data_IF_734498164783
#
_entry.id   IF_734498164783
#
_cell.length_a   1.000
_cell.length_b   1.000
_cell.length_c   1.000
_cell.angle_alpha   90.00
_cell.angle_beta   90.00
_cell.angle_gamma   90.00
#
_symmetry.space_group_name_H-M   'P 1'
#
loop_
_entity.id
_entity.type
_entity.pdbx_description
1 polymer ?
#
# COMPACT_ATOMS: atom_id res chain seq x y z
N UNK A 1 -36.46 -6.38 23.65
CA UNK A 1 -36.14 -6.44 22.38
C UNK A 1 -35.49 -5.38 21.46
N UNK A 2 -35.76 -3.87 21.45
CA UNK A 2 -35.47 -2.58 20.87
C UNK A 2 -34.16 -2.15 21.73
N UNK A 3 -33.90 -2.30 22.90
CA UNK A 3 -32.77 -2.16 24.04
C UNK A 3 -31.28 -2.65 23.22
N UNK A 4 -31.59 -4.01 22.72
CA UNK A 4 -30.58 -5.05 21.83
C UNK A 4 -30.56 -4.52 20.58
N UNK A 5 -31.65 -4.58 19.54
CA UNK A 5 -31.48 -3.57 18.33
C UNK A 5 -30.83 -1.97 18.35
N UNK A 6 -30.83 -1.02 19.28
CA UNK A 6 -30.07 -0.54 19.55
C UNK A 6 -28.55 -0.20 19.96
N UNK A 7 -28.44 -1.32 21.41
CA UNK A 7 -26.85 -1.65 21.22
C UNK A 7 -25.57 -2.18 19.71
N UNK A 8 -26.87 -2.77 18.96
CA UNK A 8 -25.99 -3.70 18.05
C UNK A 8 -25.59 -2.43 16.83
N UNK A 9 -26.45 -1.90 16.58
CA UNK A 9 -26.76 -0.81 15.75
C UNK A 9 -25.70 0.12 16.13
N UNK A 10 -25.01 0.56 17.64
CA UNK A 10 -24.29 1.59 17.70
C UNK A 10 -22.79 0.70 18.30
N UNK A 11 -22.83 -0.75 18.24
CA UNK A 11 -21.68 -1.60 18.12
C UNK A 11 -21.02 -1.06 16.71
N UNK A 12 -21.98 -1.58 15.70
CA UNK A 12 -21.57 -1.76 14.62
C UNK A 12 -21.12 -0.52 13.69
N UNK A 13 -22.03 0.76 14.50
CA UNK A 13 -21.79 1.88 13.73
C UNK A 13 -20.26 2.14 14.20
N UNK A 14 -20.10 2.12 15.45
CA UNK A 14 -18.47 2.26 15.79
C UNK A 14 -17.24 1.57 15.22
N UNK A 15 -17.64 0.30 14.99
CA UNK A 15 -16.81 -0.77 13.97
C UNK A 15 -16.56 -0.02 13.08
N UNK A 16 -17.88 0.21 11.58
CA UNK A 16 -17.64 0.78 10.74
C UNK A 16 -17.07 2.40 11.00
N UNK A 17 -17.41 3.05 11.84
CA UNK A 17 -16.46 4.54 12.20
C UNK A 17 -14.85 4.04 12.61
N UNK A 18 -14.39 2.79 13.33
CA UNK A 18 -12.75 2.56 13.60
C UNK A 18 -12.32 2.44 12.08
N UNK A 19 -12.94 1.06 11.63
CA UNK A 19 -12.25 1.13 10.30
C UNK A 19 -11.81 2.15 8.95
N UNK A 20 -13.16 2.93 8.97
CA UNK A 20 -12.95 3.68 7.98
C UNK A 20 -12.54 5.43 8.61
N UNK A 21 -11.53 5.26 9.67
CA UNK A 21 -11.75 6.06 10.84
C UNK A 21 -10.13 7.18 9.90
N UNK A 22 -9.55 6.76 9.10
CA UNK A 22 -8.74 7.24 8.10
C UNK A 22 -9.17 8.24 6.95
N UNK A 23 -10.32 7.35 6.51
CA UNK A 23 -11.07 7.35 5.22
C UNK A 23 -12.03 9.12 5.85
N UNK A 24 -12.68 8.99 7.02
CA UNK A 24 -13.73 9.68 7.45
C UNK A 24 -13.05 11.10 8.14
N UNK A 25 -11.77 10.95 8.86
CA UNK A 25 -11.33 11.98 9.66
C UNK A 25 -9.60 12.58 8.64
N UNK A 26 -9.41 12.08 7.43
CA UNK A 26 -7.89 12.64 7.06
C UNK A 26 -8.57 13.11 6.14
N UNK A 27 -7.88 14.93 5.38
CA UNK A 27 -8.80 15.53 4.58
C UNK A 27 -8.41 15.12 3.47
N UNK A 28 -7.31 13.88 3.15
CA UNK A 28 -7.55 13.23 1.76
C UNK A 28 -8.48 12.43 1.35
N UNK A 29 -9.07 12.02 2.60
CA UNK A 29 -10.21 10.91 2.11
C UNK A 29 -10.05 9.63 1.11
N UNK A 30 -8.74 9.59 1.07
CA UNK A 30 -7.87 8.42 0.07
C UNK A 30 -7.31 7.31 1.13
N UNK A 31 -7.81 5.94 0.50
CA UNK A 31 -6.62 5.03 1.21
C UNK A 31 -5.40 5.14 0.39
N UNK A 32 -4.46 4.94 1.37
CA UNK A 32 -2.97 5.25 0.81
C UNK A 32 -2.52 4.39 -0.56
N UNK A 33 -1.74 4.94 -1.41
CA UNK A 33 -1.81 4.64 -2.83
C UNK A 33 -0.87 3.36 -2.49
N UNK A 34 -1.71 1.94 -2.59
CA UNK A 34 -1.00 0.74 -2.76
C UNK A 34 0.14 0.49 -4.09
N UNK A 35 0.42 1.45 -4.56
CA UNK A 35 1.85 1.36 -5.55
C UNK A 35 2.82 1.73 -5.14
N UNK A 36 3.67 0.75 -4.96
CA UNK A 36 5.14 0.66 -3.96
C UNK A 36 5.60 1.64 -4.14
N UNK A 37 6.13 2.48 -5.65
CA UNK A 37 6.83 3.44 -6.03
C UNK A 37 6.23 4.93 -5.36
N UNK A 38 5.26 5.34 -4.55
CA UNK A 38 4.35 5.94 -4.14
C UNK A 38 4.46 5.62 -2.62
N UNK A 39 4.89 5.13 -2.02
CA UNK A 39 4.91 5.02 -0.70
C UNK A 39 6.61 5.19 -0.06
N UNK A 40 7.02 6.35 0.50
CA UNK A 40 7.99 6.73 0.87
C UNK A 40 8.97 5.47 2.01
N UNK A 41 8.19 4.72 2.95
CA UNK A 41 8.42 3.81 3.30
C UNK A 41 8.85 2.65 2.85
N UNK A 42 8.46 2.19 1.52
CA UNK A 42 8.63 0.73 0.64
C UNK A 42 10.18 1.28 -0.39
N UNK A 43 9.71 2.68 -1.11
CA UNK A 43 11.44 3.40 -1.33
C UNK A 43 12.51 3.35 -0.50
N UNK A 44 11.94 3.43 0.74
CA UNK A 44 13.65 3.41 1.65
C UNK A 44 14.05 2.12 1.75
N UNK A 45 13.31 1.15 1.81
CA UNK A 45 13.36 -0.16 1.38
C UNK A 45 14.32 -0.99 0.08
N UNK A 46 14.43 0.38 -0.96
CA UNK A 46 14.67 -0.09 -2.29
C UNK A 46 13.33 -1.02 -3.10
N UNK A 47 12.67 -0.89 -2.99
CA UNK A 47 11.53 -1.94 -3.79
C UNK A 47 11.06 -1.15 -4.51
N UNK A 48 11.64 -1.09 -6.02
CA UNK A 48 11.40 -0.71 -7.39
C UNK A 48 10.13 -1.53 -7.68
N UNK A 49 9.07 -1.16 -8.83
CA UNK A 49 8.16 -1.67 -9.42
C UNK A 49 8.63 -2.81 -10.59
N UNK A 50 8.66 -3.91 -10.52
CA UNK A 50 8.96 -5.02 -11.32
C UNK A 50 9.08 -5.06 -12.61
N UNK A 51 8.28 -3.43 -13.44
CA UNK A 51 8.88 -3.24 -14.60
C UNK A 51 10.16 -3.14 -14.96
N UNK A 52 10.57 -2.39 -13.59
CA UNK A 52 11.91 -1.34 -13.59
C UNK A 52 12.50 -2.44 -13.83
N UNK A 53 12.55 -3.23 -12.33
CA UNK A 53 13.93 -4.04 -12.52
C UNK A 53 14.26 -5.14 -13.53
N UNK A 54 13.24 -5.71 -14.50
CA UNK A 54 13.59 -6.33 -15.46
C UNK A 54 14.45 -5.52 -16.40
N UNK A 55 14.01 -4.35 -16.92
CA UNK A 55 15.10 -3.09 -17.64
C UNK A 55 16.44 -3.03 -16.93
N UNK A 56 16.44 -2.59 -15.41
CA UNK A 56 17.39 -2.65 -15.11
C UNK A 56 18.36 -4.05 -15.44
N UNK A 57 17.66 -4.96 -15.14
CA UNK A 57 18.72 -6.58 -15.39
C UNK A 57 18.75 -6.60 -16.74
N UNK A 58 18.24 -6.21 -17.60
CA UNK A 58 18.96 -6.37 -19.00
C UNK A 58 19.51 -5.06 -19.58
N UNK A 59 19.62 -4.11 -18.68
CA UNK A 59 20.65 -3.23 -19.08
C UNK A 59 22.03 -3.63 -18.36
N UNK A 60 22.10 -3.87 -17.12
CA UNK A 60 23.10 -4.98 -16.47
C UNK A 60 24.01 -5.65 -17.29
N UNK A 61 25.47 -5.56 -17.45
CA UNK A 61 26.64 -6.03 -18.43
C UNK A 61 26.19 -7.84 -18.14
N UNK A 62 25.55 -8.80 -18.75
CA UNK A 62 25.60 -10.25 -18.68
C UNK A 62 27.60 -10.80 -18.33
N UNK A 63 27.56 -11.51 -17.80
CA UNK A 63 28.38 -11.87 -17.27
C UNK A 63 29.13 -12.70 -18.96
N UNK A 64 28.87 -12.70 -19.66
CA UNK A 64 29.60 -12.88 -21.18
C UNK A 64 30.05 -11.79 -21.51
N UNK A 65 29.90 -10.30 -21.22
CA UNK A 65 30.04 -9.25 -21.44
C UNK A 65 31.54 -9.33 -20.40
N UNK A 66 31.87 -9.24 -19.42
CA UNK A 66 32.59 -9.45 -17.91
C UNK A 66 34.04 -10.14 -17.99
N UNK A 67 33.21 -11.60 -19.03
CA UNK A 67 34.50 -12.43 -19.62
C UNK A 67 35.41 -12.11 -20.97
N UNK A 68 34.62 -11.00 -21.40
CA UNK A 68 35.44 -10.85 -22.35
C UNK A 68 36.57 -9.64 -22.27
N UNK A 69 36.93 -8.90 -20.97
CA UNK A 69 37.40 -8.00 -20.45
C UNK A 69 38.81 -8.52 -20.04
#
# INVERSE_FOLDING_TARGET
MTKLLILTLLLVGVVVLLMGFRVFFTKKGEFPSSHVEDQPALREKGLKCHRYQTVEEQERRNLFDRIEE
#
